data_IF_568379073098
#
_entry.id   IF_568379073098
#
_cell.length_a   1.000
_cell.length_b   1.000
_cell.length_c   1.000
_cell.angle_alpha   90.00
_cell.angle_beta   90.00
_cell.angle_gamma   90.00
#
_symmetry.space_group_name_H-M   'P 1'
#
loop_
_entity.id
_entity.type
_entity.pdbx_description
1 polymer ?
#
# COMPACT_ATOMS: atom_id res chain seq x y z
N UNK A 1 -67.79 31.70 -43.76
CA UNK A 1 -68.01 32.24 -42.34
C UNK A 1 -67.60 31.35 -41.67
N UNK A 2 -66.72 31.73 -40.55
CA UNK A 2 -66.35 31.14 -39.47
C UNK A 2 -65.27 29.39 -39.95
N UNK A 3 -63.98 29.85 -39.28
CA UNK A 3 -63.48 28.61 -38.85
C UNK A 3 -63.29 28.60 -37.40
N UNK A 4 -62.69 27.27 -36.58
CA UNK A 4 -61.07 26.17 -36.67
C UNK A 4 -61.47 25.39 -35.81
N UNK A 5 -60.86 24.61 -36.43
CA UNK A 5 -59.71 23.62 -35.62
C UNK A 5 -59.46 22.46 -35.80
N UNK A 6 -57.77 22.47 -35.73
CA UNK A 6 -56.43 21.76 -35.85
C UNK A 6 -56.51 20.40 -34.82
N UNK A 7 -55.98 19.18 -35.04
CA UNK A 7 -55.28 18.17 -34.57
C UNK A 7 -54.38 17.29 -35.27
N UNK A 8 -53.39 17.20 -35.57
CA UNK A 8 -52.75 16.18 -36.11
C UNK A 8 -51.28 15.90 -35.43
N UNK A 9 -51.10 14.79 -34.47
CA UNK A 9 -49.51 14.26 -33.87
C UNK A 9 -48.83 13.96 -34.77
N UNK A 10 -47.60 14.30 -34.82
CA UNK A 10 -46.32 13.97 -34.79
C UNK A 10 -45.31 13.10 -34.22
N UNK A 11 -44.71 12.15 -34.29
CA UNK A 11 -43.88 11.49 -33.74
C UNK A 11 -42.56 12.44 -33.90
N UNK A 12 -42.10 12.26 -33.23
CA UNK A 12 -40.83 12.83 -32.73
C UNK A 12 -39.54 11.81 -32.56
N UNK A 13 -38.46 11.75 -33.26
CA UNK A 13 -37.22 11.17 -33.39
C UNK A 13 -36.54 11.89 -32.56
N UNK A 14 -36.13 11.02 -31.34
CA UNK A 14 -35.06 11.60 -30.52
C UNK A 14 -33.89 10.70 -31.04
N UNK A 15 -33.17 11.31 -31.83
CA UNK A 15 -31.90 10.60 -32.16
C UNK A 15 -30.99 10.70 -31.18
N UNK A 16 -30.97 9.61 -29.74
CA UNK A 16 -29.51 10.51 -28.83
C UNK A 16 -28.63 10.08 -29.42
N UNK A 17 -27.76 11.36 -29.64
CA UNK A 17 -26.08 11.14 -30.46
C UNK A 17 -25.24 11.01 -29.11
N UNK A 18 -24.72 9.15 -29.25
CA UNK A 18 -23.72 9.29 -28.51
C UNK A 18 -22.85 9.83 -28.54
N UNK A 19 -22.30 11.32 -27.40
CA UNK A 19 -21.01 11.66 -27.30
C UNK A 19 -20.02 10.74 -26.61
N UNK A 20 -19.00 10.43 -27.71
CA UNK A 20 -18.08 9.62 -27.01
C UNK A 20 -16.79 10.22 -26.69
N UNK A 21 -16.51 10.37 -25.50
CA UNK A 21 -15.75 11.27 -24.40
C UNK A 21 -14.83 10.69 -24.73
N UNK A 22 -13.96 11.14 -26.15
CA UNK A 22 -12.40 10.70 -26.49
C UNK A 22 -11.65 11.40 -24.79
N UNK A 23 -11.03 9.82 -23.78
CA UNK A 23 -10.34 10.49 -23.37
C UNK A 23 -8.80 10.91 -23.58
N UNK A 24 -8.52 11.88 -23.74
CA UNK A 24 -7.24 12.47 -23.64
C UNK A 24 -5.81 11.64 -24.09
N UNK A 25 -5.20 10.86 -24.96
CA UNK A 25 -4.30 10.46 -25.15
C UNK A 25 -3.12 10.67 -24.59
N UNK A 26 -2.47 9.68 -24.17
CA UNK A 26 -1.52 9.57 -23.31
C UNK A 26 0.09 10.84 -22.97
N UNK A 27 -0.36 11.07 -24.58
CA UNK A 27 1.06 12.12 -24.69
C UNK A 27 0.23 13.57 -24.17
N UNK A 28 -0.79 14.13 -23.59
CA UNK A 28 -1.09 15.44 -22.89
C UNK A 28 -0.78 14.97 -20.94
N UNK A 29 -0.98 14.04 -20.54
CA UNK A 29 -1.03 13.25 -19.34
C UNK A 29 0.36 13.40 -18.79
N UNK A 30 1.48 13.44 -19.62
CA UNK A 30 2.98 13.60 -19.58
C UNK A 30 3.45 14.74 -18.95
N UNK A 31 2.88 16.01 -18.87
CA UNK A 31 3.13 17.21 -18.42
C UNK A 31 2.89 17.65 -17.16
N UNK A 32 2.01 16.54 -15.90
CA UNK A 32 1.46 16.97 -14.79
C UNK A 32 2.44 16.85 -13.64
N UNK A 33 3.76 17.81 -13.96
CA UNK A 33 5.29 17.68 -13.38
C UNK A 33 4.50 18.11 -11.50
N UNK A 34 4.40 17.56 -11.03
CA UNK A 34 4.46 17.86 -9.65
C UNK A 34 6.02 18.52 -8.73
N UNK A 35 6.01 19.96 -8.14
CA UNK A 35 6.55 21.06 -8.85
C UNK A 35 7.73 20.25 -7.29
N UNK A 36 7.41 19.31 -6.50
CA UNK A 36 7.78 19.20 -5.63
C UNK A 36 8.61 17.60 -5.46
N UNK A 37 8.01 17.37 -6.71
CA UNK A 37 9.02 15.82 -7.04
C UNK A 37 10.53 16.50 -7.61
N UNK A 38 11.61 16.07 -6.45
CA UNK A 38 13.19 16.36 -7.22
C UNK A 38 13.65 14.82 -7.65
N UNK A 39 12.65 14.18 -7.89
CA UNK A 39 13.03 13.15 -8.45
C UNK A 39 13.29 13.34 -10.04
N UNK A 40 14.56 12.76 -10.62
CA UNK A 40 14.81 13.22 -11.95
C UNK A 40 14.34 13.58 -13.18
N UNK A 41 14.08 15.09 -13.46
CA UNK A 41 13.44 15.49 -14.94
C UNK A 41 13.01 14.64 -16.22
N UNK A 42 14.17 13.58 -16.11
CA UNK A 42 14.73 13.02 -17.14
C UNK A 42 14.18 11.65 -17.28
N UNK A 43 13.96 10.82 -16.22
CA UNK A 43 13.85 9.54 -16.00
C UNK A 43 12.63 9.09 -16.85
N UNK A 44 13.11 8.08 -17.51
CA UNK A 44 12.16 8.09 -18.46
C UNK A 44 12.01 6.12 -18.37
N UNK A 45 12.51 5.63 -17.35
CA UNK A 45 12.65 4.20 -17.39
C UNK A 45 11.81 4.40 -16.08
N UNK A 46 11.38 3.19 -15.62
CA UNK A 46 10.57 3.14 -14.48
C UNK A 46 10.55 1.62 -13.92
N UNK A 47 11.53 2.06 -12.79
CA UNK A 47 11.21 -0.11 -11.32
C UNK A 47 9.85 0.18 -10.93
N UNK A 48 9.18 -0.90 -10.97
CA UNK A 48 8.17 -1.14 -10.70
C UNK A 48 7.64 -2.38 -9.72
N UNK A 49 7.66 -2.17 -8.63
CA UNK A 49 7.71 -3.42 -7.13
C UNK A 49 6.49 -3.49 -6.84
N UNK A 50 6.12 -4.66 -6.98
CA UNK A 50 4.62 -5.24 -6.62
C UNK A 50 5.10 -6.08 -4.92
N UNK A 51 4.55 -6.05 -4.28
CA UNK A 51 4.07 -7.13 -3.07
C UNK A 51 3.08 -7.43 -2.65
N UNK A 52 2.68 -8.57 -2.47
CA UNK A 52 1.16 -8.59 -1.88
C UNK A 52 0.86 -9.15 -0.71
N UNK A 53 -0.12 -8.86 0.04
CA UNK A 53 -0.25 -9.82 1.24
C UNK A 53 0.11 -11.35 1.74
N UNK A 54 0.72 -11.29 2.88
CA UNK A 54 1.47 -12.98 3.11
C UNK A 54 0.25 -14.16 3.00
N UNK A 55 -0.81 -13.77 2.60
CA UNK A 55 -2.31 -14.88 2.67
C UNK A 55 -2.32 -15.04 1.05
N UNK A 56 -2.23 -14.29 0.07
CA UNK A 56 -2.99 -14.01 -1.23
C UNK A 56 -1.79 -15.37 -2.17
N UNK A 57 -2.33 -15.88 -2.62
CA UNK A 57 -1.59 -16.32 -3.85
C UNK A 57 -2.46 -16.22 -5.10
N UNK A 58 -1.24 -15.61 -6.41
CA UNK A 58 -1.90 -16.21 -7.57
C UNK A 58 -2.88 -17.46 -8.16
N UNK A 59 -4.27 -16.71 -8.90
CA UNK A 59 -4.68 -18.08 -8.51
C UNK A 59 -5.88 -17.54 -9.10
N UNK A 60 -7.11 -18.28 -8.56
CA UNK A 60 -8.47 -18.48 -9.04
C UNK A 60 -8.95 -16.99 -8.48
N UNK A 61 -8.70 -16.36 -7.15
CA UNK A 61 -9.09 -14.82 -6.40
C UNK A 61 -7.35 -14.07 -6.33
N UNK A 62 -6.99 -13.32 -7.62
CA UNK A 62 -6.37 -12.68 -7.88
C UNK A 62 -6.72 -10.78 -6.75
N UNK A 63 -5.21 -10.58 -5.91
CA UNK A 63 -5.87 -8.95 -5.63
C UNK A 63 -5.68 -7.95 -6.67
N UNK A 64 -5.74 -6.84 -5.87
CA UNK A 64 -5.29 -5.77 -6.66
C UNK A 64 -4.21 -5.39 -7.19
N UNK A 65 -3.25 -5.88 -6.17
CA UNK A 65 -1.91 -6.01 -6.76
C UNK A 65 -1.22 -6.78 -7.85
N UNK A 66 -1.74 -8.23 -7.88
CA UNK A 66 -1.65 -8.78 -9.18
C UNK A 66 -2.32 -8.56 -10.35
N UNK A 67 -3.71 -7.69 -10.36
CA UNK A 67 -4.32 -7.10 -10.97
C UNK A 67 -3.48 -5.65 -11.86
N UNK A 68 -2.72 -5.42 -10.77
CA UNK A 68 -2.40 -3.75 -11.38
C UNK A 68 -0.93 -4.72 -12.12
N UNK A 69 -0.56 -5.55 -11.43
CA UNK A 69 0.53 -6.14 -12.00
C UNK A 69 0.51 -6.66 -13.65
N UNK A 70 -0.70 -7.36 -13.93
CA UNK A 70 -1.16 -7.77 -15.31
C UNK A 70 -0.99 -6.73 -16.21
N UNK A 71 -1.70 -5.21 -15.42
CA UNK A 71 -2.02 -4.33 -16.74
C UNK A 71 -0.79 -3.43 -16.59
N UNK A 72 0.40 -4.25 -16.30
CA UNK A 72 1.83 -3.20 -16.46
C UNK A 72 2.12 -2.92 -17.55
N UNK A 73 2.68 -2.59 -18.45
CA UNK A 73 4.07 -2.63 -19.57
C UNK A 73 5.13 -2.99 -18.91
N UNK A 74 5.57 -4.24 -19.68
CA UNK A 74 6.72 -4.43 -19.31
C UNK A 74 8.19 -4.58 -20.62
N UNK A 75 9.11 -3.70 -20.48
CA UNK A 75 9.80 -3.32 -21.40
C UNK A 75 10.86 -2.69 -20.72
N UNK A 76 12.17 -2.40 -21.61
CA UNK A 76 13.58 -1.66 -21.12
C UNK A 76 13.14 -0.55 -20.53
N UNK A 77 12.27 -0.25 -20.90
CA UNK A 77 11.94 1.72 -19.98
C UNK A 77 10.53 1.43 -18.61
N UNK A 78 10.36 0.41 -18.54
CA UNK A 78 9.60 -0.37 -17.01
C UNK A 78 9.72 -1.83 -16.85
N UNK A 79 10.35 -1.61 -16.23
CA UNK A 79 11.01 -2.87 -15.04
C UNK A 79 10.16 -3.24 -14.34
N UNK A 80 9.73 -5.05 -13.81
CA UNK A 80 8.64 -5.19 -13.07
C UNK A 80 9.32 -5.95 -12.12
N UNK A 81 9.15 -6.16 -10.90
CA UNK A 81 8.68 -6.99 -9.68
C UNK A 81 7.59 -7.40 -9.02
N UNK A 82 7.90 -9.22 -9.05
CA UNK A 82 6.19 -9.26 -7.74
C UNK A 82 6.87 -10.09 -7.09
N UNK A 83 5.99 -9.87 -6.23
CA UNK A 83 6.00 -10.74 -4.89
C UNK A 83 5.07 -11.30 -4.31
N UNK A 84 4.45 -12.83 -3.86
CA UNK A 84 3.05 -12.67 -3.87
C UNK A 84 2.51 -12.95 -1.59
N UNK A 85 3.87 -12.11 -1.62
CA UNK A 85 4.23 -12.05 0.25
C UNK A 85 4.18 -13.58 0.96
N UNK A 86 3.75 -14.65 0.02
CA UNK A 86 4.06 -15.36 0.63
C UNK A 86 5.61 -16.32 1.36
N UNK A 87 5.05 -16.79 2.71
CA UNK A 87 6.36 -16.97 3.53
C UNK A 87 5.52 -18.61 4.05
N UNK A 88 6.98 -19.25 4.27
CA UNK A 88 6.28 -21.09 4.62
C UNK A 88 5.44 -21.08 5.34
N UNK A 89 4.42 -21.86 4.84
CA UNK A 89 2.63 -21.77 5.61
C UNK A 89 3.03 -22.60 6.27
N UNK A 90 2.30 -23.12 7.42
CA UNK A 90 1.81 -23.92 8.46
C UNK A 90 0.26 -23.71 7.65
N UNK A 91 -0.04 -24.78 7.29
CA UNK A 91 -1.07 -25.40 6.69
C UNK A 91 -1.82 -25.35 8.03
N UNK A 92 -3.36 -24.65 8.15
CA UNK A 92 -4.20 -24.77 9.47
C UNK A 92 -4.75 -26.03 9.62
N UNK A 93 -4.83 -26.62 11.28
CA UNK A 93 -5.53 -27.00 11.62
C UNK A 93 -6.70 -26.60 12.46
N UNK A 94 -7.38 -26.21 12.29
CA UNK A 94 -8.84 -24.95 13.28
C UNK A 94 -9.02 -26.17 14.52
N UNK A 95 -9.33 -27.47 14.67
CA UNK A 95 -9.05 -27.98 15.83
C UNK A 95 -8.01 -28.66 16.91
N UNK A 96 -6.61 -28.58 16.55
CA UNK A 96 -5.70 -28.42 17.33
C UNK A 96 -5.09 -27.68 18.32
N UNK A 97 -5.46 -28.06 19.82
CA UNK A 97 -5.24 -26.88 21.36
C UNK A 97 -3.15 -26.41 20.82
N UNK A 98 -2.54 -27.59 20.40
CA UNK A 98 -1.52 -27.33 20.50
C UNK A 98 -0.87 -26.66 19.28
N UNK A 99 -1.75 -26.09 18.45
CA UNK A 99 -1.54 -24.94 17.27
C UNK A 99 -1.66 -23.82 17.98
N UNK A 100 -3.16 -23.79 18.67
CA UNK A 100 -3.25 -22.20 19.64
C UNK A 100 -2.27 -22.17 20.48
N UNK A 101 -1.22 -22.67 20.67
CA UNK A 101 -0.47 -22.53 21.92
C UNK A 101 1.33 -22.20 20.73
N UNK A 102 1.28 -22.60 19.54
CA UNK A 102 1.95 -22.25 18.53
C UNK A 102 1.65 -20.65 18.17
N UNK A 103 0.38 -20.79 17.72
CA UNK A 103 -0.50 -19.25 17.37
C UNK A 103 -0.02 -18.08 17.91
N UNK A 104 0.06 -18.20 19.76
CA UNK A 104 0.55 -17.63 20.56
C UNK A 104 1.87 -17.28 21.11
N UNK A 105 2.41 -18.59 20.21
CA UNK A 105 3.89 -18.73 20.82
C UNK A 105 5.06 -17.93 20.02
N UNK A 106 6.25 -17.71 20.00
CA UNK A 106 7.60 -16.85 19.73
C UNK A 106 8.00 -17.20 18.14
N UNK A 107 7.41 -18.59 18.06
CA UNK A 107 7.83 -19.20 17.13
C UNK A 107 7.25 -18.93 15.44
N UNK A 108 5.98 -18.86 15.58
CA UNK A 108 5.33 -17.74 14.23
C UNK A 108 5.67 -16.72 14.16
N UNK A 109 5.63 -15.55 15.31
CA UNK A 109 5.89 -14.61 14.87
C UNK A 109 7.89 -14.33 14.65
N UNK A 110 8.36 -15.54 15.04
CA UNK A 110 9.43 -15.60 14.31
C UNK A 110 9.79 -16.16 12.51
N UNK A 111 8.72 -17.11 12.19
CA UNK A 111 8.57 -16.95 10.95
C UNK A 111 8.03 -16.01 10.02
N UNK A 112 6.69 -15.40 10.42
CA UNK A 112 6.37 -14.26 9.72
C UNK A 112 7.79 -13.04 9.50
N UNK A 113 8.41 -12.64 10.66
CA UNK A 113 9.21 -11.83 11.17
C UNK A 113 10.47 -12.11 9.90
N UNK A 114 11.10 -13.38 9.58
CA UNK A 114 11.89 -13.87 8.97
C UNK A 114 11.54 -13.98 7.58
N UNK A 115 10.08 -14.42 7.17
CA UNK A 115 9.49 -13.83 5.70
C UNK A 115 9.47 -12.76 5.32
N UNK A 116 9.31 -11.44 6.25
CA UNK A 116 9.47 -10.44 6.01
C UNK A 116 10.66 -9.74 5.70
N UNK A 117 11.63 -10.18 6.49
CA UNK A 117 13.00 -9.44 6.39
C UNK A 117 13.47 -10.09 4.88
N UNK A 118 13.40 -11.19 4.53
CA UNK A 118 13.01 -11.77 3.12
C UNK A 118 12.93 -11.08 2.09
N UNK A 119 11.94 -10.74 2.28
CA UNK A 119 11.03 -10.05 1.08
C UNK A 119 10.92 -8.58 0.84
N UNK A 120 11.37 -8.31 2.10
CA UNK A 120 12.10 -6.58 1.84
C UNK A 120 13.12 -6.70 1.94
N UNK A 121 14.07 -7.38 1.77
CA UNK A 121 15.60 -7.28 1.03
C UNK A 121 15.47 -8.02 -0.32
N UNK A 122 14.89 -8.84 -0.47
CA UNK A 122 14.80 -9.37 -1.85
C UNK A 122 14.59 -8.61 -2.77
N UNK A 123 13.42 -7.78 -2.75
CA UNK A 123 12.94 -6.34 -3.38
C UNK A 123 13.71 -5.41 -3.23
N UNK A 124 13.95 -5.09 -2.37
CA UNK A 124 15.46 -3.79 -2.11
C UNK A 124 16.75 -4.21 -3.13
N UNK A 125 16.92 -5.48 -2.99
CA UNK A 125 18.01 -5.71 -3.99
C UNK A 125 18.01 -6.02 -5.33
N UNK A 126 16.71 -6.29 -5.48
CA UNK A 126 16.34 -6.01 -6.72
C UNK A 126 16.07 -4.54 -7.34
N UNK A 127 15.86 -3.43 -6.74
CA UNK A 127 16.20 -2.40 -6.97
C UNK A 127 17.57 -2.09 -7.00
N UNK A 128 18.19 -2.24 -6.15
CA UNK A 128 19.64 -2.05 -6.29
C UNK A 128 20.68 -2.53 -7.27
N UNK A 129 20.00 -3.65 -7.90
CA UNK A 129 21.16 -4.82 -9.10
C UNK A 129 20.27 -3.91 -10.22
N UNK A 130 19.21 -3.41 -10.55
CA UNK A 130 18.79 -2.88 -12.16
C UNK A 130 18.40 -1.37 -11.78
N UNK A 131 18.75 -0.70 -10.73
CA UNK A 131 18.37 0.54 -10.76
C UNK A 131 19.57 1.39 -11.64
N UNK A 132 19.29 2.66 -12.66
CA UNK A 132 20.13 2.88 -13.21
C UNK A 132 19.74 4.64 -12.87
N UNK A 133 20.51 5.22 -12.71
CA UNK A 133 20.97 7.15 -12.43
C UNK A 133 19.98 7.42 -13.11
N UNK A 134 18.35 8.33 -12.86
CA UNK A 134 17.44 8.65 -13.08
C UNK A 134 16.33 8.01 -13.18
N UNK A 135 16.10 6.75 -12.54
CA UNK A 135 15.53 5.68 -12.50
C UNK A 135 14.05 6.24 -11.56
N UNK A 136 12.91 5.80 -11.88
CA UNK A 136 11.79 6.35 -11.29
C UNK A 136 11.21 5.09 -10.64
N UNK A 137 11.29 5.33 -9.29
CA UNK A 137 10.64 3.35 -8.29
C UNK A 137 9.48 3.81 -8.42
N UNK A 138 9.00 3.05 -8.15
CA UNK A 138 7.02 2.57 -8.08
C UNK A 138 7.46 1.50 -7.04
N UNK A 139 6.16 1.43 -6.06
CA UNK A 139 6.49 0.84 -4.58
C UNK A 139 4.31 0.93 -5.00
N UNK A 140 4.22 -0.98 -4.97
CA UNK A 140 2.96 -1.08 -5.02
C UNK A 140 2.86 -2.20 -3.53
N UNK A 141 1.49 -2.11 -2.90
CA UNK A 141 1.31 -3.22 -1.84
C UNK A 141 -0.10 -3.39 -1.57
N UNK A 142 -0.52 -4.54 -1.11
CA UNK A 142 -1.23 -4.55 0.02
C UNK A 142 -1.47 -5.68 1.31
N UNK A 143 -2.16 -4.89 1.98
CA UNK A 143 -1.74 -5.34 3.09
C UNK A 143 -1.18 -5.40 4.27
N UNK A 144 -0.15 -6.54 4.43
CA UNK A 144 1.32 -6.67 5.03
C UNK A 144 2.34 -6.49 3.75
N UNK A 145 2.08 -6.34 2.65
CA UNK A 145 2.48 -5.98 1.51
C UNK A 145 3.18 -4.31 1.17
N UNK A 146 1.80 -3.87 1.72
CA UNK A 146 1.78 -2.44 2.01
C UNK A 146 2.88 -1.95 3.10
N UNK A 147 2.39 -2.36 4.04
CA UNK A 147 3.70 -2.16 4.95
C UNK A 147 5.02 -2.60 4.53
N UNK A 148 5.24 -3.64 4.04
CA UNK A 148 6.99 -3.86 3.08
C UNK A 148 6.99 -2.61 2.10
N UNK A 149 6.23 -2.49 1.74
CA UNK A 149 6.84 -1.06 0.61
C UNK A 149 7.52 0.02 1.15
N UNK A 150 6.60 0.37 2.32
CA UNK A 150 6.56 1.38 3.23
C UNK A 150 8.01 1.34 3.88
N UNK A 151 8.52 0.38 4.21
CA UNK A 151 9.55 -0.11 4.93
C UNK A 151 10.62 0.17 3.72
N UNK A 152 10.76 -0.48 2.49
CA UNK A 152 11.57 0.12 1.68
C UNK A 152 11.42 1.22 1.47
N UNK A 153 10.35 1.81 1.33
CA UNK A 153 10.71 3.97 1.00
C UNK A 153 11.54 4.06 2.23
N UNK A 154 11.33 3.56 3.53
CA UNK A 154 12.07 4.54 4.84
C UNK A 154 13.66 3.94 4.79
N UNK A 155 13.59 2.49 4.41
CA UNK A 155 15.24 2.22 4.12
C UNK A 155 16.06 3.17 3.01
N UNK A 156 15.11 3.36 1.67
CA UNK A 156 15.94 3.75 0.81
C UNK A 156 16.17 5.67 1.25
N UNK A 157 15.33 6.09 1.94
CA UNK A 157 15.33 7.39 2.51
C UNK A 157 16.54 7.34 3.49
N UNK A 158 16.43 6.58 4.49
CA UNK A 158 17.63 6.18 5.61
C UNK A 158 18.82 6.17 5.02
N UNK A 159 19.15 4.96 4.66
CA UNK A 159 20.25 4.24 4.01
C UNK A 159 20.93 4.41 3.03
N UNK A 160 20.20 4.98 2.08
CA UNK A 160 20.20 4.92 0.54
C UNK A 160 20.07 3.60 -0.14
N UNK A 161 19.77 3.96 -1.66
CA UNK A 161 19.89 2.47 -2.62
C UNK A 161 21.32 2.61 -2.72
N UNK A 162 21.70 1.01 -2.34
CA UNK A 162 23.09 0.55 -2.60
C UNK A 162 23.83 0.34 -3.91
N UNK A 163 25.02 0.40 -4.53
CA UNK A 163 25.25 0.37 -5.66
C UNK A 163 25.68 -1.36 -6.10
N UNK A 164 25.04 -1.42 -7.18
CA UNK A 164 25.18 -2.80 -7.33
C UNK A 164 25.82 -3.68 -7.38
N UNK A 165 25.73 -4.77 -6.42
CA UNK A 165 26.88 -5.62 -6.09
C UNK A 165 27.18 -5.81 -4.49
N UNK A 166 26.88 -4.61 -3.71
CA UNK A 166 26.79 -4.35 -2.11
C UNK A 166 25.69 -5.65 -1.75
N UNK A 167 25.20 -6.38 -1.70
CA UNK A 167 24.21 -7.04 -1.23
C UNK A 167 24.23 -6.97 0.00
N UNK A 168 25.32 -8.09 0.29
CA UNK A 168 25.65 -8.21 1.81
C UNK A 168 25.64 -7.03 2.79
N UNK A 169 25.91 -6.09 2.36
CA UNK A 169 25.91 -4.76 2.88
C UNK A 169 24.72 -3.87 3.66
N UNK A 170 23.31 -4.92 3.05
CA UNK A 170 22.09 -3.85 2.93
C UNK A 170 20.99 -4.19 4.23
N UNK A 171 21.80 -3.20 5.28
CA UNK A 171 21.52 -2.65 6.42
C UNK A 171 19.55 -2.90 6.68
N UNK A 172 18.89 -4.31 6.95
CA UNK A 172 18.11 -4.43 7.62
C UNK A 172 17.97 -3.49 9.19
N UNK A 173 16.89 -2.77 9.64
CA UNK A 173 16.72 -2.33 10.71
C UNK A 173 16.41 -3.30 11.40
N UNK A 174 17.23 -3.68 12.18
CA UNK A 174 17.21 -4.71 13.46
C UNK A 174 16.33 -3.40 14.06
N UNK A 175 15.56 -4.73 14.40
CA UNK A 175 13.96 -4.16 15.88
C UNK A 175 15.01 -4.07 17.13
N UNK A 176 16.43 -4.64 17.01
CA UNK A 176 16.44 -4.25 18.20
C UNK A 176 17.85 -3.07 18.49
N UNK A 177 17.99 -2.22 17.48
CA UNK A 177 18.69 -1.05 17.46
C UNK A 177 18.16 -0.08 17.94
N UNK A 178 16.41 -0.09 17.61
CA UNK A 178 15.68 0.54 18.55
C UNK A 178 16.04 0.62 20.11
N UNK A 179 15.55 -0.53 20.59
CA UNK A 179 15.86 -1.03 21.86
C UNK A 179 17.34 -0.46 23.30
N UNK A 180 18.38 -0.03 22.29
CA UNK A 180 19.31 1.15 22.86
C UNK A 180 19.63 2.06 23.36
N UNK A 181 17.77 2.39 22.98
CA UNK A 181 17.43 4.21 23.63
C UNK A 181 17.65 3.53 25.46
N UNK A 182 17.05 2.14 25.48
CA UNK A 182 16.28 1.96 26.95
C UNK A 182 17.67 1.13 28.06
N UNK A 183 18.77 1.43 27.72
CA UNK A 183 20.05 1.01 28.21
C UNK A 183 20.96 2.13 27.72
N UNK A 184 21.02 2.89 28.51
CA UNK A 184 21.77 4.24 28.91
C UNK A 184 22.55 3.92 30.30
N UNK A 185 23.84 2.71 29.68
CA UNK A 185 24.58 2.85 30.84
C UNK A 185 25.87 2.56 29.88
N UNK A 186 27.18 3.28 29.99
CA UNK A 186 28.23 3.03 29.44
C UNK A 186 28.68 3.03 28.19
N UNK A 187 28.94 4.36 27.09
CA UNK A 187 29.92 4.50 26.92
C UNK A 187 30.02 5.58 26.08
N UNK A 188 31.54 5.63 26.02
CA UNK A 188 31.74 7.28 26.26
C UNK A 188 32.16 7.67 24.51
N UNK A 189 31.67 7.18 23.53
CA UNK A 189 31.86 7.22 22.56
C UNK A 189 31.05 6.45 21.01
N UNK A 190 29.60 6.89 22.09
CA UNK A 190 28.82 7.10 21.00
C UNK A 190 28.57 7.82 19.89
N UNK A 191 28.73 7.68 18.14
CA UNK A 191 28.47 8.57 17.26
C UNK A 191 27.06 8.59 17.19
N UNK A 192 26.36 9.39 17.06
CA UNK A 192 25.11 9.77 16.53
C UNK A 192 24.77 8.80 15.41
N UNK A 193 23.28 7.86 15.36
CA UNK A 193 23.30 7.16 14.56
C UNK A 193 22.93 7.49 13.48
N UNK A 194 22.23 8.96 13.11
CA UNK A 194 22.09 9.58 12.24
C UNK A 194 23.03 9.66 11.13
N UNK A 195 24.61 10.27 12.07
CA UNK A 195 25.53 10.56 11.35
C UNK A 195 26.61 9.23 10.33
N UNK A 196 26.05 8.48 11.25
CA UNK A 196 26.52 7.39 10.65
C UNK A 196 25.68 6.36 9.73
N UNK A 197 24.08 6.49 9.55
CA UNK A 197 23.35 6.50 8.21
C UNK A 197 23.63 7.40 6.70
N UNK A 198 24.04 8.69 7.60
CA UNK A 198 24.47 9.89 6.43
C UNK A 198 25.44 8.97 5.96
N UNK A 199 26.81 8.80 6.56
CA UNK A 199 28.05 8.33 6.27
C UNK A 199 27.92 7.39 5.39
N UNK A 200 27.13 6.09 5.88
CA UNK A 200 26.86 5.11 4.88
C UNK A 200 26.13 5.36 3.83
N UNK A 201 25.26 6.03 3.64
CA UNK A 201 24.23 6.74 2.36
C UNK A 201 25.27 7.09 1.33
N UNK A 202 25.93 8.45 1.61
CA UNK A 202 27.54 8.77 1.18
C UNK A 202 28.37 8.12 0.45
N UNK A 203 28.67 6.56 1.02
CA UNK A 203 29.49 6.03 0.74
C UNK A 203 29.20 4.64 -0.24
N UNK A 204 27.74 4.23 0.27
CA UNK A 204 27.89 2.53 -0.37
C UNK A 204 26.36 3.07 -1.14
N UNK A 205 26.13 3.91 -1.33
CA UNK A 205 24.40 4.41 -2.24
C UNK A 205 24.69 4.94 -3.53
N UNK A 206 23.92 4.82 -4.13
CA UNK A 206 23.96 5.70 -5.59
C UNK A 206 22.87 7.19 -5.02
N UNK A 207 23.82 8.62 -5.40
CA UNK A 207 23.31 9.53 -4.89
C UNK A 207 22.23 9.48 -5.42
N UNK A 208 20.99 10.98 -4.57
CA UNK A 208 20.16 11.40 -4.68
C UNK A 208 18.78 10.62 -4.92
N UNK A 209 18.77 8.88 -4.73
CA UNK A 209 17.87 8.34 -5.00
C UNK A 209 16.58 8.63 -4.37
N UNK A 210 15.25 8.70 -4.49
CA UNK A 210 14.63 8.37 -3.74
C UNK A 210 12.98 8.14 -4.78
N UNK A 211 12.00 7.27 -3.75
CA UNK A 211 10.99 6.80 -3.88
C UNK A 211 9.92 7.81 -4.84
N UNK A 212 9.49 7.52 -5.91
CA UNK A 212 8.67 8.07 -6.61
C UNK A 212 7.43 8.48 -6.47
N UNK A 213 6.83 6.46 -6.35
CA UNK A 213 5.66 6.47 -6.05
C UNK A 213 5.52 5.30 -4.96
N UNK A 214 4.37 5.66 -3.94
CA UNK A 214 4.18 4.41 -3.25
C UNK A 214 2.34 4.62 -3.09
N UNK A 215 1.90 3.39 -3.88
CA UNK A 215 0.42 2.66 -4.08
C UNK A 215 -0.16 1.79 -2.54
N UNK A 216 -0.63 1.74 -1.49
CA UNK A 216 -0.89 1.20 -0.26
C UNK A 216 -2.63 0.90 -0.66
N UNK A 217 -2.65 -0.53 -0.55
CA UNK A 217 -3.90 -1.05 -0.16
C UNK A 217 -3.90 -0.88 1.26
N UNK A 218 -5.08 -0.75 1.93
CA UNK A 218 -5.33 -1.14 3.30
C UNK A 218 -4.52 -1.98 4.35
N UNK A 219 -3.31 -1.08 4.44
CA UNK A 219 -1.90 -1.33 4.93
C UNK A 219 -2.52 -1.84 6.73
N UNK A 220 -1.82 -2.93 6.89
CA UNK A 220 -2.01 -3.60 8.53
C UNK A 220 -0.59 -3.56 8.44
N UNK A 221 0.02 -3.51 10.01
CA UNK A 221 1.14 -3.77 10.64
C UNK A 221 1.20 -5.43 10.40
N UNK A 222 2.65 -5.71 10.13
CA UNK A 222 2.96 -7.00 9.65
C UNK A 222 3.69 -8.07 11.27
N UNK A 223 4.00 -6.84 12.37
CA UNK A 223 4.89 -7.31 13.08
C UNK A 223 3.71 -8.10 14.31
N UNK A 224 3.51 -9.21 14.15
CA UNK A 224 2.98 -10.34 15.66
C UNK A 224 1.74 -9.98 16.66
N UNK A 225 1.76 -10.46 17.61
CA UNK A 225 0.41 -10.23 18.10
C UNK A 225 1.04 -9.32 18.55
N UNK A 226 2.11 -8.64 19.14
CA UNK A 226 2.96 -7.32 19.81
C UNK A 226 3.21 -6.46 19.05
N UNK A 227 2.21 -5.09 18.61
CA UNK A 227 2.74 -4.03 17.97
C UNK A 227 4.57 -3.89 18.33
N UNK A 228 5.50 -4.00 17.23
CA UNK A 228 6.71 -3.54 17.70
C UNK A 228 7.32 -2.02 17.71
N UNK A 229 7.78 -1.66 17.96
CA UNK A 229 8.53 -0.10 17.45
C UNK A 229 8.19 -0.44 15.52
N UNK A 230 7.71 1.04 15.14
CA UNK A 230 7.48 1.52 13.91
C UNK A 230 9.11 1.39 13.41
N UNK A 231 8.81 0.71 11.80
CA UNK A 231 9.98 0.67 11.40
C UNK A 231 10.69 1.86 10.64
N UNK A 232 11.48 2.87 10.24
CA UNK A 232 11.92 3.85 10.12
C UNK A 232 10.83 4.30 9.01
N UNK A 233 10.68 5.65 9.25
CA UNK A 233 10.05 5.93 8.43
C UNK A 233 7.93 6.15 7.73
N UNK A 234 8.26 4.42 8.01
CA UNK A 234 6.67 4.23 7.94
C UNK A 234 5.19 5.13 8.46
N UNK A 235 5.63 5.68 9.38
CA UNK A 235 4.50 6.34 10.15
C UNK A 235 4.97 7.91 10.04
N UNK A 236 5.68 8.58 9.63
CA UNK A 236 6.13 9.95 9.53
C UNK A 236 5.34 10.82 8.40
N UNK A 237 4.24 9.88 7.97
CA UNK A 237 3.55 11.13 7.19
C UNK A 237 4.09 10.73 5.78
N UNK A 238 5.41 9.37 5.28
CA UNK A 238 5.82 9.73 4.02
C UNK A 238 6.35 10.36 3.28
N UNK A 239 6.42 11.71 3.53
CA UNK A 239 6.78 12.88 3.30
C UNK A 239 8.70 12.81 2.63
N UNK A 240 8.91 11.48 2.57
CA UNK A 240 10.34 10.79 1.94
C UNK A 240 10.48 10.41 0.53
N UNK A 241 8.90 9.83 0.27
CA UNK A 241 8.45 10.02 -1.06
C UNK A 241 7.83 11.37 -1.74
N UNK A 242 7.68 10.92 -3.24
CA UNK A 242 7.02 12.01 -4.05
C UNK A 242 5.70 12.06 -4.01
N UNK A 243 4.86 10.98 -4.35
CA UNK A 243 3.49 10.63 -3.88
C UNK A 243 3.57 9.20 -3.04
N UNK A 244 2.48 9.54 -1.96
CA UNK A 244 2.03 8.28 -1.05
C UNK A 244 0.62 7.74 -1.41
N UNK A 245 0.13 7.35 -1.93
CA UNK A 245 -1.50 7.14 -2.21
C UNK A 245 -2.41 5.60 -1.55
N UNK A 246 -2.87 5.88 -0.31
CA UNK A 246 -3.57 4.89 0.42
C UNK A 246 -4.79 4.81 0.26
N UNK A 247 -5.48 3.49 -0.43
CA UNK A 247 -6.80 3.08 -0.34
C UNK A 247 -7.31 2.44 1.27
N UNK A 248 -8.25 2.85 1.81
CA UNK A 248 -8.50 2.79 3.27
C UNK A 248 -9.72 1.66 2.71
N UNK A 249 -9.89 0.41 3.61
CA UNK A 249 -11.03 0.17 4.07
C UNK A 249 -12.07 0.31 4.98
N UNK A 250 -13.19 0.98 4.61
CA UNK A 250 -14.38 1.58 5.66
C UNK A 250 -15.06 0.35 6.60
N UNK A 251 -15.29 -0.67 6.13
CA UNK A 251 -16.03 -1.65 6.80
C UNK A 251 -15.67 -3.17 7.08
N UNK A 252 -14.08 -2.81 7.54
CA UNK A 252 -13.31 -3.70 7.85
C UNK A 252 -13.30 -3.17 9.31
N UNK A 253 -13.79 -4.22 10.13
CA UNK A 253 -14.44 -4.20 11.75
C UNK A 253 -13.07 -5.21 13.00
N UNK A 254 -12.73 -5.86 11.96
CA UNK A 254 -11.63 -6.95 12.68
C UNK A 254 -10.23 -6.28 13.15
N UNK A 255 -10.17 -6.65 14.66
CA UNK A 255 -9.19 -5.88 15.63
C UNK A 255 -7.92 -5.97 15.32
N UNK A 256 -7.48 -7.21 14.57
CA UNK A 256 -6.14 -7.38 14.03
C UNK A 256 -5.83 -7.11 12.55
N UNK A 257 -7.08 -6.22 11.87
CA UNK A 257 -6.71 -5.47 10.78
C UNK A 257 -7.03 -3.94 10.73
N UNK A 258 -7.03 -3.60 11.92
CA UNK A 258 -6.86 -1.98 12.41
C UNK A 258 -5.59 -1.16 11.45
N UNK A 259 -5.97 -0.34 10.54
CA UNK A 259 -5.06 0.26 9.46
C UNK A 259 -4.16 0.86 10.56
N UNK A 260 -3.30 0.88 9.76
CA UNK A 260 -1.44 2.12 10.23
C UNK A 260 -1.66 3.31 9.15
N UNK A 261 -2.08 4.13 9.26
CA UNK A 261 -2.02 5.16 8.35
C UNK A 261 -0.67 5.88 8.42
N UNK A 262 -0.54 6.85 7.71
CA UNK A 262 0.47 7.59 7.19
C UNK A 262 1.02 8.23 8.40
N UNK A 263 0.58 8.83 9.50
CA UNK A 263 0.95 9.79 10.48
C UNK A 263 0.83 8.90 11.71
N UNK A 264 0.34 7.37 11.42
CA UNK A 264 0.94 6.02 12.95
C UNK A 264 -0.97 6.31 13.34
N UNK A 265 -1.83 6.80 14.22
CA UNK A 265 -2.87 6.81 14.26
C UNK A 265 -3.55 8.00 13.83
N UNK A 266 -2.74 9.32 13.11
CA UNK A 266 -3.67 10.27 12.34
C UNK A 266 -3.72 10.34 10.56
N UNK A 267 -4.17 11.03 10.21
CA UNK A 267 -4.38 11.06 8.89
C UNK A 267 -3.41 12.37 8.37
N UNK A 268 -3.36 12.74 7.00
CA UNK A 268 -2.41 13.41 6.18
C UNK A 268 -2.02 14.95 7.09
N UNK A 269 -1.43 15.68 7.76
CA UNK A 269 -1.21 16.97 7.62
C UNK A 269 -1.61 17.81 6.59
N UNK A 270 -2.22 19.06 7.01
CA UNK A 270 -2.38 20.14 5.76
C UNK A 270 -1.01 20.59 5.23
N UNK A 271 -0.17 20.55 5.38
CA UNK A 271 0.89 20.72 5.27
C UNK A 271 2.14 19.73 3.84
N UNK A 272 1.02 18.66 3.81
CA UNK A 272 1.74 17.69 2.86
C UNK A 272 2.23 18.14 1.70
N UNK A 273 1.51 19.48 1.15
CA UNK A 273 1.11 19.48 -0.47
C UNK A 273 0.51 18.60 -1.38
N UNK A 274 -0.78 17.99 -0.80
CA UNK A 274 -0.98 16.71 -1.47
C UNK A 274 -0.16 15.78 -2.12
N UNK A 275 0.99 15.72 -0.95
CA UNK A 275 2.17 14.37 -1.53
C UNK A 275 1.36 12.71 -0.68
N UNK A 276 0.58 13.32 -0.15
CA UNK A 276 0.43 12.03 0.96
C UNK A 276 -1.53 12.26 0.69
N UNK A 277 -2.15 11.01 0.23
CA UNK A 277 -3.46 11.02 0.46
C UNK A 277 -3.83 9.70 1.02
N UNK A 278 -4.42 9.77 1.82
CA UNK A 278 -5.44 8.14 2.48
C UNK A 278 -6.82 8.82 2.05
N UNK A 279 -7.43 7.34 1.12
CA UNK A 279 -8.86 7.63 0.76
C UNK A 279 -9.38 6.65 1.06
N UNK A 280 -11.08 6.88 1.76
CA UNK A 280 -11.56 6.07 2.85
C UNK A 280 -12.34 5.47 1.18
N UNK A 281 -12.98 4.05 1.14
CA UNK A 281 -13.53 3.20 0.38
C UNK A 281 -14.49 2.24 1.26
N UNK A 282 -15.62 2.03 0.70
CA UNK A 282 -16.89 1.34 0.70
C UNK A 282 -16.00 -0.29 1.07
N UNK A 283 -16.31 -1.30 1.24
CA UNK A 283 -15.87 -2.53 1.89
C UNK A 283 -15.16 -2.93 3.03
N UNK A 284 -15.07 -4.02 3.11
CA UNK A 284 -14.02 -4.50 4.01
C UNK A 284 -12.56 -5.06 3.36
N UNK A 285 -11.17 -5.27 4.17
CA UNK A 285 -10.40 -5.43 3.45
C UNK A 285 -9.84 -6.10 2.76
N UNK A 286 -10.56 -7.01 2.00
CA UNK A 286 -10.14 -8.01 0.82
C UNK A 286 -11.18 -7.30 -0.47
N UNK A 287 -12.00 -6.86 0.10
CA UNK A 287 -12.73 -5.57 -0.81
C UNK A 287 -12.05 -4.54 -1.38
N UNK A 288 -11.27 -3.98 -0.88
CA UNK A 288 -9.97 -2.87 -0.52
C UNK A 288 -8.76 -3.52 -1.43
N UNK A 289 -8.50 -4.60 -0.97
CA UNK A 289 -7.16 -4.95 -1.33
C UNK A 289 -7.47 -6.21 -2.71
N UNK A 290 -8.76 -6.45 -2.61
CA UNK A 290 -9.24 -7.25 -3.97
C UNK A 290 -8.97 -8.82 -3.11
N UNK A 291 -9.08 -10.28 -3.71
CA UNK A 291 -8.81 -11.17 -3.30
C UNK A 291 -10.46 -12.12 -3.16
N UNK A 292 -11.64 -11.66 -2.76
CA UNK A 292 -12.69 -12.08 -2.64
C UNK A 292 -13.52 -12.90 -3.75
N UNK A 293 -13.67 -11.98 -4.97
CA UNK A 293 -13.92 -12.73 -6.14
C UNK A 293 -13.39 -13.34 -6.90
N UNK A 294 -14.06 -14.22 -7.34
CA UNK A 294 -13.51 -14.96 -8.83
C UNK A 294 -12.64 -14.27 -10.21
N UNK A 295 -11.56 -13.78 -10.32
CA UNK A 295 -10.88 -13.01 -11.28
C UNK A 295 -9.74 -13.96 -12.09
N UNK A 296 -9.92 -15.22 -12.18
CA UNK A 296 -9.04 -15.80 -13.03
C UNK A 296 -7.96 -14.91 -14.35
N UNK A 297 -8.68 -14.46 -15.03
CA UNK A 297 -8.50 -13.57 -15.65
C UNK A 297 -7.89 -12.60 -16.11
N UNK A 298 -7.83 -11.94 -14.64
CA UNK A 298 -7.69 -10.50 -13.99
C UNK A 298 -8.38 -9.56 -14.63
N UNK A 299 -10.10 -9.82 -14.95
CA UNK A 299 -10.98 -8.67 -15.54
C UNK A 299 -11.53 -7.94 -14.45
N UNK A 300 -11.03 -8.16 -13.32
CA UNK A 300 -11.46 -6.94 -11.82
C UNK A 300 -10.76 -5.52 -12.06
N UNK A 301 -11.81 -4.20 -12.12
CA UNK A 301 -11.29 -3.02 -12.07
C UNK A 301 -12.25 -2.28 -11.56
N UNK A 302 -12.48 -2.64 -10.05
CA UNK A 302 -13.06 -1.81 -8.71
C UNK A 302 -12.36 -0.52 -8.32
N UNK A 303 -13.26 0.14 -7.70
CA UNK A 303 -13.10 1.45 -7.20
C UNK A 303 -11.50 1.90 -7.25
N UNK A 304 -10.79 0.99 -6.02
CA UNK A 304 -9.52 1.09 -5.11
C UNK A 304 -8.91 1.43 -5.65
N UNK A 305 -9.12 0.09 -6.99
CA UNK A 305 -7.67 -0.42 -8.25
C UNK A 305 -7.62 0.84 -9.12
N UNK A 306 -8.98 1.05 -9.66
CA UNK A 306 -8.73 2.31 -10.32
C UNK A 306 -8.45 3.79 -10.27
N UNK A 307 -8.70 4.05 -8.94
CA UNK A 307 -8.30 5.43 -8.64
C UNK A 307 -6.56 4.93 -7.83
N UNK A 308 -6.25 4.08 -7.80
CA UNK A 308 -5.03 4.18 -7.45
C UNK A 308 -4.50 3.45 -8.83
N UNK A 309 -4.53 2.82 -10.02
CA UNK A 309 -4.05 3.33 -11.48
C UNK A 309 -4.06 4.60 -11.92
N UNK A 310 -5.16 5.25 -11.82
CA UNK A 310 -5.03 6.76 -12.23
C UNK A 310 -4.09 7.75 -11.43
N UNK A 311 -3.98 7.63 -10.27
CA UNK A 311 -3.44 8.41 -9.71
C UNK A 311 -1.82 7.91 -9.68
N UNK A 312 -1.94 6.66 -10.49
CA UNK A 312 -0.10 5.87 -10.51
C UNK A 312 0.17 6.42 -12.14
N UNK A 313 -0.76 6.76 -12.94
CA UNK A 313 -0.66 6.99 -14.12
C UNK A 313 -0.74 8.73 -14.42
N UNK A 314 -1.11 9.15 -13.49
CA UNK A 314 -0.86 10.43 -13.64
C UNK A 314 0.80 10.97 -13.15
N UNK A 315 1.29 9.88 -12.22
CA UNK A 315 2.84 10.20 -12.01
C UNK A 315 3.52 9.10 -12.79
N UNK A 316 3.14 9.23 -13.93
CA UNK A 316 3.99 8.36 -15.42
C UNK A 316 4.06 6.73 -15.18
N UNK A 317 3.79 6.45 -14.77
CA UNK A 317 3.49 4.69 -14.36
C UNK A 317 2.19 4.16 -15.52
N UNK A 318 3.29 3.43 -16.57
CA UNK A 318 2.70 2.60 -17.84
C UNK A 318 2.14 1.53 -17.46
N UNK A 319 0.63 1.58 -17.81
CA UNK A 319 -0.19 0.81 -17.92
C UNK A 319 -0.71 0.49 -19.04
N UNK A 320 -1.50 -1.01 -19.62
CA UNK A 320 -2.29 -1.27 -21.00
C UNK A 320 -3.74 -0.76 -20.52
N UNK A 321 -4.24 -0.52 -21.34
CA UNK A 321 -5.85 -0.33 -21.16
C UNK A 321 -6.31 -0.67 -20.64
N UNK A 322 -7.48 -0.98 -19.72
CA UNK A 322 -8.28 -2.22 -19.52
C UNK A 322 -9.76 -2.24 -20.60
N UNK A 323 -9.84 -3.46 -21.22
CA UNK A 323 -11.11 -3.90 -21.77
C UNK A 323 -11.66 -4.81 -21.26
N UNK A 324 -12.78 -4.11 -20.41
CA UNK A 324 -13.78 -5.32 -20.10
C UNK A 324 -14.75 -4.14 -18.93
N UNK A 325 -16.11 -5.04 -18.65
CA UNK A 325 -17.08 -4.92 -18.09
C UNK A 325 -16.97 -3.87 -16.88
N UNK A 326 -17.91 -3.38 -16.62
CA UNK A 326 -18.12 -2.86 -14.75
C UNK A 326 -18.84 -3.63 -14.00
N UNK A 327 -18.36 -4.39 -13.56
CA UNK A 327 -19.39 -5.02 -12.21
C UNK A 327 -19.52 -4.57 -10.72
N UNK A 328 -20.82 -4.72 -10.73
CA UNK A 328 -20.87 -4.11 -9.73
C UNK A 328 -20.19 -4.74 -8.34
N UNK A 329 -20.07 -3.62 -7.42
CA UNK A 329 -19.01 -4.45 -6.41
C UNK A 329 -20.17 -4.68 -5.13
N UNK A 330 -19.66 -6.21 -4.49
CA UNK A 330 -19.71 -6.69 -3.53
C UNK A 330 -19.66 -6.55 -2.24
N UNK A 331 -20.38 -5.66 -1.48
CA UNK A 331 -19.57 -5.56 0.02
C UNK A 331 -19.58 -6.64 0.39
N UNK A 332 -18.60 -7.41 1.67
CA UNK A 332 -17.97 -8.30 2.18
C UNK A 332 -18.13 -7.75 3.80
N UNK A 333 -18.97 -8.71 4.44
CA UNK A 333 -19.08 -8.87 5.75
C UNK A 333 -17.57 -8.92 6.17
N UNK A 334 -16.96 -8.33 7.18
CA UNK A 334 -15.66 -8.39 7.84
C UNK A 334 -15.43 -9.41 8.61
N UNK A 335 -16.57 -8.98 9.86
CA UNK A 335 -16.55 -10.28 11.29
C UNK A 335 -17.63 -10.74 11.48
N UNK A 336 -16.92 -11.66 11.41
CA UNK A 336 -17.83 -13.24 10.87
C UNK A 336 -17.27 -14.38 12.50
N UNK A 337 -17.75 -15.47 12.72
CA UNK A 337 -17.99 -16.04 13.73
C UNK A 337 -16.67 -16.12 14.85
N UNK A 338 -15.47 -16.72 14.30
CA UNK A 338 -14.28 -16.74 14.94
C UNK A 338 -13.88 -15.23 15.05
N UNK A 339 -13.99 -14.27 14.21
CA UNK A 339 -13.38 -13.18 14.53
C UNK A 339 -14.27 -12.70 16.14
N UNK A 340 -15.50 -12.71 15.64
CA UNK A 340 -16.58 -12.10 17.05
C UNK A 340 -15.85 -12.26 18.47
N UNK A 341 -15.01 -13.29 18.40
CA UNK A 341 -14.38 -14.20 19.79
C UNK A 341 -12.84 -13.60 19.97
N UNK A 342 -12.59 -12.97 19.06
CA UNK A 342 -10.73 -11.81 19.12
C UNK A 342 -11.51 -11.14 19.56
N UNK A 343 -12.41 -10.26 19.29
CA UNK A 343 -12.76 -8.81 19.50
C UNK A 343 -12.68 -8.77 21.17
N UNK A 344 -12.97 -9.67 22.15
CA UNK A 344 -13.05 -9.44 23.40
C UNK A 344 -11.59 -9.65 24.15
N UNK A 345 -10.75 -10.40 23.39
CA UNK A 345 -9.42 -10.68 23.88
C UNK A 345 -8.42 -8.98 24.01
N UNK A 346 -7.56 -8.84 25.01
CA UNK A 346 -6.76 -7.29 25.22
C UNK A 346 -5.25 -7.53 23.94
N UNK A 347 -5.46 -6.99 22.78
CA UNK A 347 -4.63 -6.94 21.78
C UNK A 347 -4.56 -5.55 21.69
N UNK A 348 -2.82 -5.61 22.11
CA UNK A 348 -2.54 -4.29 21.69
C UNK A 348 -2.76 -3.53 20.49
N UNK A 349 -3.54 -2.27 20.27
CA UNK A 349 -4.11 -1.39 18.85
C UNK A 349 -3.61 -0.28 19.17
N UNK A 350 -4.02 0.65 18.08
CA UNK A 350 -4.13 2.20 18.09
C UNK A 350 -5.50 2.35 18.60
N UNK A 351 -5.29 3.10 19.64
CA UNK A 351 -6.79 4.54 20.08
C UNK A 351 -7.31 5.01 18.62
N UNK A 352 -6.17 5.39 18.31
CA UNK A 352 -6.31 6.56 17.11
C UNK A 352 -6.77 8.48 17.84
N UNK A 353 -6.96 8.09 19.28
CA UNK A 353 -6.64 9.59 19.63
C UNK A 353 -5.46 10.63 19.60
N UNK A 354 -3.97 9.74 19.02
CA UNK A 354 -3.17 10.34 18.86
C UNK A 354 -2.40 9.25 17.95
N UNK A 355 -1.19 9.93 17.36
CA UNK A 355 -0.33 9.27 16.76
C UNK A 355 0.21 7.84 17.07
N UNK A 356 0.32 8.09 18.05
CA UNK A 356 1.30 6.43 18.97
C UNK A 356 0.65 6.14 20.19
N UNK A 357 -0.85 6.66 20.59
CA UNK A 357 -1.68 6.07 21.80
C UNK A 357 -2.17 4.90 21.09
N UNK A 358 -1.60 4.23 21.94
CA UNK A 358 -2.19 2.21 22.05
C UNK A 358 -3.32 1.89 23.35
N UNK A 359 -3.91 0.74 22.99
CA UNK A 359 -4.66 0.77 24.16
C UNK A 359 -4.78 -0.93 23.95
N UNK A 360 -5.41 -1.48 25.33
CA UNK A 360 -5.49 -3.73 25.33
C UNK A 360 -6.87 -3.29 25.85
N UNK A 361 -8.36 -2.34 25.82
CA UNK A 361 -9.31 -2.66 25.81
C UNK A 361 -9.97 -3.54 24.88
N UNK A 362 -11.00 -4.80 24.60
CA UNK A 362 -11.78 -5.02 24.19
C UNK A 362 -12.02 -3.94 22.47
N UNK A 363 -11.83 -4.46 21.33
CA UNK A 363 -12.60 -3.75 20.40
C UNK A 363 -13.85 -3.68 19.83
N UNK A 364 -14.17 -5.08 20.36
CA UNK A 364 -16.36 -5.12 20.25
C UNK A 364 -16.56 -4.56 18.77
N UNK A 365 -15.62 -4.91 17.93
CA UNK A 365 -16.20 -4.69 16.32
C UNK A 365 -16.42 -3.25 15.87
N UNK A 366 -15.94 -2.48 16.86
CA UNK A 366 -16.57 -0.91 16.37
C UNK A 366 -15.76 -0.55 14.85
N UNK A 367 -16.48 0.53 14.19
CA UNK A 367 -16.17 0.68 12.95
C UNK A 367 -15.09 1.60 13.37
N UNK A 368 -13.73 1.54 11.98
CA UNK A 368 -12.76 2.37 12.07
C UNK A 368 -12.83 3.84 11.93
N UNK A 369 -11.88 4.20 12.30
CA UNK A 369 -12.47 6.30 12.82
C UNK A 369 -11.65 6.67 11.97
N UNK A 370 -12.41 7.20 10.89
CA UNK A 370 -11.95 8.24 9.74
C UNK A 370 -11.27 10.11 10.56
N UNK A 371 -9.30 9.66 10.45
CA UNK A 371 -9.29 11.14 11.12
C UNK A 371 -9.17 12.54 9.86
N UNK A 372 -9.15 13.14 10.75
CA UNK A 372 -8.82 14.67 9.69
C UNK A 372 -7.80 14.76 8.52
N UNK A 373 -8.02 15.44 7.75
CA UNK A 373 -7.27 15.12 6.36
C UNK A 373 -6.95 13.90 5.37
N UNK A 374 -7.82 12.75 6.12
CA UNK A 374 -8.25 12.14 5.05
C UNK A 374 -9.43 12.13 4.32
N UNK A 375 -9.19 11.73 3.03
CA UNK A 375 -10.68 11.68 2.12
C UNK A 375 -11.70 10.52 1.80
N UNK A 376 -12.80 10.99 1.71
CA UNK A 376 -13.77 9.36 1.46
C UNK A 376 -14.23 9.50 0.06
N UNK A 377 -13.70 8.01 -0.58
CA UNK A 377 -14.76 8.39 -2.07
C UNK A 377 -16.00 8.54 -2.05
N UNK A 378 -16.21 8.63 -3.14
CA UNK A 378 -17.62 8.49 -3.52
C UNK A 378 -18.32 7.42 -3.13
N UNK A 379 -17.97 5.73 -3.28
CA UNK A 379 -18.49 5.14 -3.30
C UNK A 379 -18.96 4.18 -1.70
N UNK A 380 -18.62 5.55 -0.92
CA UNK A 380 -19.20 5.48 0.71
C UNK A 380 -20.33 6.40 0.57
N UNK A 381 -20.66 7.47 -0.65
CA UNK A 381 -21.89 7.95 -0.28
C UNK A 381 -23.42 6.85 -1.28
#
# INVERSE_FOLDING_TARGET
>A
MSGPDSSSTSALHDGAQHETVEVSTASETSKIRNPYCKCHPEGERNLVVCIDGTANQFGIKNTNVVELYSRLVKNDKQLTYYNSGIGTYVKPSLWSPSYWKQFLEHSVDMAIAWNFKRIVLGAYQWLSENYRVGDRIFLFGFSRGAYQVRVIAGMIERVGLLHKGNNDQIPFPDLKIQRSKRHKRSQQNSEDPQILCDHFKKTLSQPDVRVHFVGAWDTVSSIGIARGPSLPETTTGMKHVCAFRHALALDEQRVKFLPEYANGGRGPKADSNGNTKEVWFAGSHSDIGGGNDYNLKSDHFGPALRWMSYEAISWGLKMGSYHGEWKPIRLNESLNGFWKVLEFLPFRRLSYQDENHTTYWPHYGVPRQVQAGQLIHETVL
#
